data_IF_196378264694
#
_entry.id   IF_196378264694
#
_cell.length_a   1.000
_cell.length_b   1.000
_cell.length_c   1.000
_cell.angle_alpha   90.00
_cell.angle_beta   90.00
_cell.angle_gamma   90.00
#
_symmetry.space_group_name_H-M   'P 1'
#
loop_
_entity.id
_entity.type
_entity.pdbx_description
1 polymer ?
#
# COMPACT_ATOMS: atom_id res chain seq x y z
N UNK A 1 20.01 -6.02 8.72
CA UNK A 1 18.37 -7.11 8.50
C UNK A 1 17.00 -6.50 9.23
N UNK A 2 16.79 -5.39 8.28
CA UNK A 2 15.69 -4.40 8.96
C UNK A 2 14.59 -4.96 8.17
N UNK A 3 14.05 -5.61 7.24
CA UNK A 3 13.21 -5.42 6.23
C UNK A 3 12.46 -6.57 6.33
N UNK A 4 12.46 -7.61 7.50
CA UNK A 4 11.94 -8.93 7.53
C UNK A 4 10.41 -8.96 7.80
N UNK A 5 10.10 -7.68 9.12
CA UNK A 5 9.16 -7.49 9.34
C UNK A 5 8.43 -7.17 8.26
N UNK A 6 8.18 -6.68 7.65
CA UNK A 6 7.49 -6.62 5.85
C UNK A 6 7.36 -7.34 5.06
N UNK A 7 7.47 -8.40 5.57
CA UNK A 7 7.23 -9.67 4.70
C UNK A 7 5.35 -9.59 4.74
N UNK A 8 5.35 -9.61 5.41
CA UNK A 8 3.49 -9.85 5.45
C UNK A 8 2.44 -9.20 4.55
N UNK A 9 2.99 -7.71 4.34
CA UNK A 9 2.78 -7.00 3.71
C UNK A 9 3.13 -7.37 2.27
N UNK A 10 4.21 -7.61 2.19
CA UNK A 10 4.80 -7.85 0.45
C UNK A 10 4.00 -9.11 -0.07
N UNK A 11 3.48 -10.12 0.89
CA UNK A 11 2.91 -11.55 0.56
C UNK A 11 1.77 -10.92 -0.26
N UNK A 12 0.74 -10.65 0.78
CA UNK A 12 -0.64 -9.96 0.99
C UNK A 12 -0.64 -8.88 -0.32
N UNK A 13 0.20 -7.63 -0.26
CA UNK A 13 0.16 -6.94 -1.06
C UNK A 13 0.43 -7.65 -3.06
N UNK A 14 1.08 -8.90 -3.41
CA UNK A 14 1.88 -9.31 -4.52
C UNK A 14 0.03 -10.28 -4.21
N UNK A 15 -0.71 -10.61 -3.75
CA UNK A 15 -1.82 -11.90 -3.61
C UNK A 15 -2.87 -10.58 -3.36
N UNK A 16 -3.32 -9.32 -3.35
CA UNK A 16 -3.95 -8.49 -3.69
C UNK A 16 -4.06 -7.69 -5.21
N UNK A 17 -2.45 -7.58 -5.72
CA UNK A 17 -2.17 -6.66 -6.98
C UNK A 17 -2.51 -8.33 -8.21
N UNK A 18 -2.51 -9.24 -7.76
CA UNK A 18 -2.79 -10.32 -8.41
C UNK A 18 -3.93 -10.82 -8.33
N UNK A 19 -4.89 -10.59 -7.37
CA UNK A 19 -6.41 -10.79 -7.66
C UNK A 19 -7.10 -10.42 -8.12
N UNK A 20 -6.75 -8.72 -8.13
CA UNK A 20 -7.19 -7.43 -8.75
C UNK A 20 -7.27 -7.21 -10.26
N UNK A 21 -5.48 -7.99 -10.36
CA UNK A 21 -5.15 -7.82 -12.47
C UNK A 21 -6.74 -8.71 -12.63
N UNK A 22 -6.92 -9.88 -11.84
CA UNK A 22 -7.40 -11.23 -12.34
C UNK A 22 -8.86 -10.87 -12.50
N UNK A 23 -9.67 -10.59 -11.44
CA UNK A 23 -10.40 -10.32 -11.27
C UNK A 23 -11.37 -8.84 -11.03
N UNK A 24 -10.62 -7.76 -10.63
CA UNK A 24 -10.74 -6.89 -10.35
C UNK A 24 -11.88 -6.07 -8.97
N UNK A 25 -11.05 -7.49 -8.26
CA UNK A 25 -10.92 -6.72 -6.92
C UNK A 25 -10.71 -7.05 -5.97
N UNK A 26 -10.67 -6.55 -4.68
CA UNK A 26 -9.45 -6.84 -3.66
C UNK A 26 -10.07 -7.65 -2.58
N UNK A 27 -9.57 -8.61 -2.28
CA UNK A 27 -10.23 -9.71 -1.27
C UNK A 27 -9.85 -9.02 0.14
N UNK A 28 -10.88 -8.58 0.84
CA UNK A 28 -10.90 -7.88 2.17
C UNK A 28 -9.68 -8.70 3.05
N UNK A 29 -10.33 -9.81 3.23
CA UNK A 29 -10.06 -10.99 4.26
C UNK A 29 -8.81 -10.60 4.18
N UNK A 30 -7.51 -11.02 2.88
CA UNK A 30 -6.72 -10.68 2.82
C UNK A 30 -5.47 -9.45 3.42
N UNK A 31 -6.67 -8.68 2.78
CA UNK A 31 -6.39 -7.33 3.60
C UNK A 31 -6.06 -6.87 4.95
N UNK A 32 -6.79 -7.68 5.38
CA UNK A 32 -7.66 -7.70 7.14
C UNK A 32 -6.35 -8.31 7.70
N UNK A 33 -6.46 -9.58 6.77
CA UNK A 33 -4.90 -10.48 7.53
C UNK A 33 -3.81 -10.33 7.31
N UNK A 34 -3.53 -9.51 6.14
CA UNK A 34 -2.13 -8.64 6.19
C UNK A 34 -2.17 -7.52 7.34
N UNK A 35 -2.72 -6.72 7.19
CA UNK A 35 -2.73 -5.99 8.11
C UNK A 35 -2.08 -6.40 9.75
N UNK A 36 -3.11 -6.63 10.22
CA UNK A 36 -2.66 -7.67 11.26
C UNK A 36 -1.64 -8.60 11.12
N UNK A 37 -1.20 -9.07 10.52
CA UNK A 37 0.34 -9.70 10.68
C UNK A 37 1.00 -8.75 10.54
N UNK A 38 0.90 -7.74 9.66
CA UNK A 38 2.08 -6.31 9.52
C UNK A 38 2.21 -5.95 10.61
N UNK A 39 1.09 -5.38 11.04
CA UNK A 39 1.05 -5.12 12.41
C UNK A 39 2.00 -5.70 14.03
N UNK A 40 1.09 -7.22 14.15
CA UNK A 40 1.65 -8.04 14.82
C UNK A 40 3.37 -7.90 14.65
N UNK A 41 4.14 -8.01 13.22
CA UNK A 41 5.32 -8.18 12.90
C UNK A 41 6.08 -6.59 13.55
N UNK A 42 5.68 -5.49 13.38
CA UNK A 42 6.06 -4.14 13.63
C UNK A 42 5.99 -3.63 15.53
N UNK A 43 4.95 -4.47 15.71
CA UNK A 43 4.70 -4.50 17.74
C UNK A 43 5.66 -5.53 18.01
N UNK A 44 6.07 -6.72 17.29
CA UNK A 44 7.01 -7.44 17.89
C UNK A 44 8.38 -6.76 17.86
N UNK A 45 8.80 -5.75 16.64
CA UNK A 45 9.83 -5.65 16.70
C UNK A 45 10.14 -4.27 17.61
N UNK A 46 9.20 -3.77 17.52
CA UNK A 46 9.39 -2.39 18.42
C UNK A 46 9.57 -2.94 20.34
N UNK A 47 8.62 -4.03 20.20
CA UNK A 47 9.28 -4.77 21.51
C UNK A 47 11.38 -5.45 21.52
N UNK A 48 11.51 -5.73 20.74
CA UNK A 48 13.06 -6.71 20.76
C UNK A 48 13.70 -4.97 20.59
N UNK A 49 13.48 -3.76 19.75
CA UNK A 49 13.90 -2.67 20.00
C UNK A 49 14.51 -1.68 20.75
N UNK A 50 13.06 -2.24 21.38
CA UNK A 50 12.42 -0.88 23.00
C UNK A 50 12.29 0.54 22.36
N UNK A 51 12.41 0.57 20.92
CA UNK A 51 11.48 1.22 19.92
C UNK A 51 10.48 1.26 19.70
N UNK A 52 9.58 2.59 20.45
CA UNK A 52 7.65 2.19 19.80
C UNK A 52 7.51 3.30 18.84
N UNK A 53 8.95 4.59 18.47
CA UNK A 53 8.69 5.13 17.34
C UNK A 53 8.10 4.55 15.90
N UNK A 54 8.81 3.51 15.17
CA UNK A 54 7.89 3.05 14.15
C UNK A 54 6.91 2.55 14.21
N UNK A 55 6.25 1.88 15.30
CA UNK A 55 4.77 1.91 15.29
C UNK A 55 3.92 2.98 15.09
N UNK A 56 4.18 4.06 16.10
CA UNK A 56 3.73 5.47 15.51
C UNK A 56 3.51 5.80 14.17
N UNK A 57 4.56 5.71 13.65
CA UNK A 57 5.18 6.60 12.15
C UNK A 57 3.79 5.49 11.47
N UNK A 58 4.33 4.44 11.78
CA UNK A 58 3.57 3.37 10.51
C UNK A 58 1.98 3.60 10.89
N UNK A 59 1.25 3.92 11.97
CA UNK A 59 0.21 3.63 12.40
C UNK A 59 -0.13 5.44 11.89
N UNK A 60 0.55 6.24 12.40
CA UNK A 60 0.09 7.78 11.84
C UNK A 60 -0.03 8.31 9.68
N UNK A 61 0.89 7.46 9.15
CA UNK A 61 1.00 7.16 7.99
C UNK A 61 0.28 6.00 7.49
N UNK A 62 0.00 5.57 7.66
CA UNK A 62 -0.57 4.31 7.16
C UNK A 62 -2.58 5.06 7.25
N UNK A 63 -2.75 5.71 8.36
CA UNK A 63 -3.68 6.26 8.91
C UNK A 63 -4.34 7.43 7.77
N UNK A 64 -2.74 8.66 7.82
CA UNK A 64 -3.19 9.74 6.43
C UNK A 64 -3.30 9.65 5.29
N UNK A 65 -2.44 8.46 4.91
CA UNK A 65 -2.73 8.22 3.72
C UNK A 65 -3.64 7.37 3.11
N UNK A 66 -4.32 6.73 4.11
CA UNK A 66 -5.83 5.81 3.79
C UNK A 66 -6.71 7.21 3.94
N UNK A 67 -6.95 8.21 4.54
CA UNK A 67 -7.94 9.42 4.70
C UNK A 67 -7.50 10.23 3.42
N UNK A 68 -6.65 10.39 2.63
CA UNK A 68 -6.44 11.08 2.01
C UNK A 68 -7.01 10.33 0.36
N UNK A 69 -6.61 8.85 0.25
CA UNK A 69 -6.99 7.86 -0.42
C UNK A 69 -8.59 7.75 -0.19
N UNK A 70 -9.37 7.65 0.62
CA UNK A 70 -10.55 7.84 0.90
C UNK A 70 -10.96 9.31 0.55
N UNK A 71 -10.37 9.67 1.26
CA UNK A 71 -11.42 11.60 -0.09
C UNK A 71 -11.17 11.46 -1.16
N UNK A 72 -10.15 11.16 -1.89
CA UNK A 72 -10.32 11.04 -3.09
C UNK A 72 -11.30 9.62 -3.92
N UNK A 73 -11.40 8.83 -3.12
CA UNK A 73 -12.95 8.01 -3.70
C UNK A 73 -13.95 8.82 -3.32
N UNK A 74 -14.32 9.38 -1.91
CA UNK A 74 -15.71 10.03 -2.39
C UNK A 74 -15.83 11.47 -3.40
N UNK A 75 -14.45 11.95 -3.59
CA UNK A 75 -14.71 13.16 -4.70
C UNK A 75 -15.16 12.56 -5.61
N UNK A 76 -14.58 11.43 -6.50
CA UNK A 76 -14.70 10.96 -7.72
C UNK A 76 -14.99 9.34 -7.88
N UNK A 77 -16.67 9.28 -6.76
CA UNK A 77 -16.79 8.09 -7.15
C UNK A 77 -17.11 7.02 -8.13
N UNK A 78 -16.13 5.98 -8.53
CA UNK A 78 -16.34 5.45 -9.68
C UNK A 78 -14.58 5.18 -10.12
N UNK A 79 -13.74 6.38 -9.64
CA UNK A 79 -12.30 6.22 -10.00
C UNK A 79 -11.28 5.46 -9.39
N UNK A 80 -12.11 5.45 -7.96
CA UNK A 80 -11.06 4.22 -7.18
C UNK A 80 -12.47 3.95 -6.33
N UNK A 81 -11.79 2.27 -6.24
CA UNK A 81 -12.79 1.56 -5.02
C UNK A 81 -12.05 1.54 -3.95
N UNK A 82 -13.37 1.20 -2.76
CA UNK A 82 -13.08 1.13 -1.76
C UNK A 82 -11.61 0.28 -1.23
N UNK A 83 -11.68 -1.19 -2.44
CA UNK A 83 -10.52 -1.91 -2.65
C UNK A 83 -9.46 -1.22 -1.97
N UNK A 84 -8.64 -0.38 -3.09
CA UNK A 84 -7.69 0.46 -3.24
C UNK A 84 -7.65 1.18 -2.04
N UNK A 85 -8.48 1.76 -0.90
CA UNK A 85 -8.49 2.60 0.15
C UNK A 85 -7.65 1.08 1.15
N UNK A 86 -8.60 0.32 1.47
CA UNK A 86 -7.64 -0.64 2.16
C UNK A 86 -6.49 -1.27 2.15
N UNK A 87 -5.97 -1.13 0.55
CA UNK A 87 -5.23 -1.85 0.22
C UNK A 87 -3.50 -0.59 0.47
N UNK A 88 -4.20 0.54 0.69
CA UNK A 88 -3.63 1.69 0.63
C UNK A 88 -3.04 2.00 2.25
N UNK A 89 -3.99 1.04 3.20
CA UNK A 89 -3.90 0.71 4.61
C UNK A 89 -2.64 0.00 4.94
N UNK A 90 -2.72 -1.16 4.23
CA UNK A 90 -1.79 -2.45 4.06
C UNK A 90 -0.58 -1.83 3.88
N UNK A 91 -0.68 -1.40 2.59
CA UNK A 91 0.95 -1.09 2.15
C UNK A 91 1.69 0.09 3.10
N UNK A 92 0.64 1.39 3.52
CA UNK A 92 1.38 2.17 4.31
C UNK A 92 1.61 1.98 5.82
N UNK A 93 0.91 0.78 6.06
CA UNK A 93 1.99 -0.07 7.15
C UNK A 93 2.88 -0.36 7.37
N UNK A 94 3.40 -0.64 6.03
CA UNK A 94 4.83 -1.41 5.65
C UNK A 94 5.46 0.22 5.36
N UNK A 95 5.70 0.61 4.81
CA UNK A 95 5.79 2.28 4.16
C UNK A 95 6.45 2.77 5.30
N UNK A 96 5.04 3.21 5.96
CA UNK A 96 4.72 4.57 7.21
C UNK A 96 6.60 3.62 8.27
N UNK A 97 6.47 2.75 8.21
CA UNK A 97 7.63 2.05 9.39
C UNK A 97 8.99 3.05 8.51
N UNK A 98 9.41 3.04 7.48
CA UNK A 98 10.35 3.58 6.51
C UNK A 98 10.34 4.91 7.11
N UNK A 99 9.66 5.70 7.62
CA UNK A 99 9.61 7.13 7.50
C UNK A 99 9.10 7.85 6.27
N UNK A 100 8.82 9.56 6.63
CA UNK A 100 8.26 10.32 5.45
C UNK A 100 9.02 10.01 4.25
N UNK A 101 10.54 10.00 4.00
CA UNK A 101 11.15 9.87 2.66
C UNK A 101 10.50 8.78 1.85
N UNK A 102 10.36 7.23 2.34
CA UNK A 102 10.16 6.18 2.09
C UNK A 102 8.49 6.80 1.57
N UNK A 103 7.52 7.21 2.41
CA UNK A 103 6.26 7.82 2.21
C UNK A 103 6.41 8.35 0.44
N UNK A 104 6.89 9.89 0.70
CA UNK A 104 6.85 10.52 -0.03
C UNK A 104 7.09 9.67 -1.93
N UNK A 105 8.26 9.15 -1.67
CA UNK A 105 8.70 8.16 -2.25
C UNK A 105 7.88 7.01 -3.45
N UNK A 106 7.16 6.99 -1.90
CA UNK A 106 5.97 6.05 -2.20
C UNK A 106 4.62 6.43 -3.04
N UNK A 107 4.11 7.91 -2.82
CA UNK A 107 3.26 8.67 -3.12
C UNK A 107 3.58 8.85 -4.93
N UNK A 108 4.71 9.41 -4.89
CA UNK A 108 5.27 9.50 -6.42
C UNK A 108 5.57 8.71 -7.57
N UNK A 109 5.73 7.47 -6.84
CA UNK A 109 5.99 6.07 -7.98
C UNK A 109 4.07 5.56 -8.11
N UNK A 110 3.27 5.76 -6.54
CA UNK A 110 2.25 5.81 -7.18
C UNK A 110 1.38 6.15 -7.37
N UNK A 111 1.36 7.92 -7.89
CA UNK A 111 1.01 8.69 -8.91
C UNK A 111 1.35 8.23 -10.59
N UNK A 112 2.86 8.27 -10.74
CA UNK A 112 3.06 7.67 -11.86
C UNK A 112 2.89 6.66 -12.34
N UNK A 113 2.87 5.55 -11.77
CA UNK A 113 2.41 4.28 -12.11
C UNK A 113 1.08 4.29 -12.42
N UNK A 114 0.13 5.02 -11.24
CA UNK A 114 -1.21 5.61 -11.72
C UNK A 114 -2.03 6.12 -13.26
N UNK A 115 -0.87 7.18 -13.59
CA UNK A 115 -0.93 7.55 -14.89
C UNK A 115 -0.50 6.60 -15.93
N UNK A 116 0.61 5.82 -15.85
CA UNK A 116 0.83 5.03 -16.73
C UNK A 116 -0.43 4.25 -17.40
N UNK A 117 -0.76 3.07 -15.89
CA UNK A 117 -2.23 2.34 -15.85
C UNK A 117 -3.37 3.00 -17.06
N UNK A 118 -3.04 4.92 -16.17
CA UNK A 118 -4.61 5.35 -17.20
C UNK A 118 -4.13 5.45 -18.39
N UNK A 119 -2.70 5.56 -18.76
CA UNK A 119 -2.15 5.72 -20.26
C UNK A 119 -2.91 4.52 -21.44
N UNK A 120 -1.97 3.30 -20.78
CA UNK A 120 -2.50 1.89 -21.05
C UNK A 120 -3.54 1.59 -21.22
N UNK A 121 -4.80 1.73 -20.78
CA UNK A 121 -6.28 1.63 -20.49
C UNK A 121 -6.68 2.34 -21.50
N UNK A 122 -6.01 3.63 -21.81
CA UNK A 122 -6.85 4.67 -22.78
C UNK A 122 -6.79 3.75 -24.59
N UNK A 123 -5.67 3.18 -24.29
CA UNK A 123 -5.44 2.56 -25.59
C UNK A 123 -6.30 1.21 -25.63
N UNK A 124 -6.55 0.65 -24.26
CA UNK A 124 -7.96 -0.58 -24.56
C UNK A 124 -8.94 -0.96 -24.58
N UNK A 125 -9.23 0.45 -23.90
CA UNK A 125 -11.10 0.62 -24.51
C UNK A 125 -11.58 0.03 -23.00
N UNK A 126 -10.94 -0.14 -22.19
CA UNK A 126 -11.47 -0.92 -20.65
C UNK A 126 -11.85 0.06 -19.88
N UNK A 127 -13.16 -0.25 -19.18
CA UNK A 127 -14.09 1.18 -18.42
C UNK A 127 -13.60 1.22 -16.73
N UNK A 128 -12.72 0.35 -15.99
CA UNK A 128 -11.87 0.13 -14.57
C UNK A 128 -10.39 -0.44 -14.79
N UNK A 129 -10.15 0.17 -13.94
CA UNK A 129 -8.74 0.56 -13.93
C UNK A 129 -8.20 -0.67 -12.56
N UNK A 130 -7.34 -1.11 -12.22
CA UNK A 130 -6.90 -1.88 -11.26
C UNK A 130 -5.97 -1.17 -10.77
N UNK A 131 -6.03 -0.49 -9.72
CA UNK A 131 -5.00 0.73 -9.11
C UNK A 131 -4.16 0.17 -7.82
N UNK A 132 -4.72 -1.15 -7.52
CA UNK A 132 -4.04 -1.76 -6.28
C UNK A 132 -2.54 -2.19 -6.76
N UNK A 133 -2.26 -3.20 -8.02
CA UNK A 133 -1.10 -3.56 -8.00
C UNK A 133 0.10 -2.00 -8.75
N UNK A 134 -0.62 -0.84 -8.66
CA UNK A 134 0.17 0.22 -8.62
C UNK A 134 0.52 0.79 -7.41
N UNK A 135 -0.42 0.60 -6.23
CA UNK A 135 -0.32 0.97 -4.80
C UNK A 135 0.95 0.19 -4.33
N UNK A 136 0.90 -1.27 -4.79
CA UNK A 136 1.57 -2.44 -4.48
C UNK A 136 2.79 -1.91 -4.80
N UNK A 137 3.27 -1.88 -6.03
CA UNK A 137 4.10 -1.79 -7.19
C UNK A 137 5.36 -0.61 -6.50
N UNK A 138 4.14 0.76 -5.87
CA UNK A 138 5.15 1.64 -5.39
C UNK A 138 5.47 1.42 -4.07
N UNK A 139 4.91 0.41 -3.48
CA UNK A 139 6.00 0.42 -1.76
C UNK A 139 6.96 -0.41 -2.24
N UNK A 140 7.30 -1.27 -2.93
CA UNK A 140 8.39 -2.38 -3.27
C UNK A 140 9.11 -1.15 -3.78
N UNK A 141 9.30 -0.44 -4.46
CA UNK A 141 9.83 0.19 -5.01
C UNK A 141 10.50 1.80 -4.37
N UNK A 142 9.83 2.10 -3.44
CA UNK A 142 9.84 2.74 -2.11
C UNK A 142 10.85 2.02 -1.10
N UNK A 143 10.29 1.12 -0.58
CA UNK A 143 11.20 0.05 0.17
C UNK A 143 12.44 -0.34 -0.51
N UNK A 144 12.83 -0.76 -1.57
CA UNK A 144 13.91 -0.71 -2.66
C UNK A 144 15.12 0.18 -2.52
N UNK A 145 14.07 1.36 -3.19
CA UNK A 145 15.05 2.26 -2.27
C UNK A 145 15.33 3.01 -1.24
N UNK A 146 15.18 3.07 -0.42
CA UNK A 146 15.24 3.13 1.00
C UNK A 146 16.22 2.55 1.72
N UNK A 147 16.50 1.40 0.89
CA UNK A 147 17.23 -0.26 1.11
C UNK A 147 18.88 0.16 0.56
N UNK A 148 19.24 1.07 -0.23
CA UNK A 148 20.38 1.71 -1.18
C UNK A 148 21.24 2.54 -0.37
#
# INVERSE_FOLDING_TARGET
>A
MAYLFLIPSAIAGIMIACTDIRTRRVPRMVVAAGSAAQLACIVAWCIWSGSWAPLAWSMGFALACTLVQLALALVRPGALGFGDVTCTLLMGLAVGCLGVEAVAVWWLFMGLFGLAMLGIQRGRGGDSIPFAPAIVAAAFTAAALNAL
#
